data_IF_648539809547
#
_entry.id   IF_648539809547
#
_cell.length_a   1.000
_cell.length_b   1.000
_cell.length_c   1.000
_cell.angle_alpha   90.00
_cell.angle_beta   90.00
_cell.angle_gamma   90.00
#
_symmetry.space_group_name_H-M   'P 1'
#
loop_
_entity.id
_entity.type
_entity.pdbx_description
1 polymer ?
#
# COMPACT_ATOMS: atom_id res chain seq x y z
N UNK A 1 -15.40 -5.23 -18.62
CA UNK A 1 -14.15 -4.96 -18.24
C UNK A 1 -13.84 -4.18 -16.93
N UNK A 2 -14.22 -4.92 -15.89
CA UNK A 2 -13.79 -4.06 -14.55
C UNK A 2 -12.58 -3.44 -14.32
N UNK A 3 -12.21 -2.12 -13.71
CA UNK A 3 -11.03 -1.59 -13.24
C UNK A 3 -11.17 -1.50 -11.88
N UNK A 4 -10.44 -2.29 -11.50
CA UNK A 4 -9.95 -2.84 -9.96
C UNK A 4 -9.42 -0.98 -9.66
N UNK A 5 -9.93 -1.16 -8.13
CA UNK A 5 -9.21 -0.12 -7.40
C UNK A 5 -7.99 -0.57 -7.07
N UNK A 6 -6.74 0.69 -6.53
CA UNK A 6 -5.57 0.06 -6.35
C UNK A 6 -5.27 1.18 -5.24
N UNK A 7 -5.18 -0.05 -4.33
CA UNK A 7 -5.03 0.44 -3.02
C UNK A 7 -3.79 -0.26 -2.22
N UNK A 8 -2.60 0.93 -2.23
CA UNK A 8 -1.35 0.81 -1.50
C UNK A 8 -1.58 0.68 -0.02
N UNK A 9 -0.55 -0.40 0.57
CA UNK A 9 -0.93 -0.95 2.34
C UNK A 9 0.67 -0.65 2.51
N UNK A 10 1.07 0.64 3.35
CA UNK A 10 2.28 0.74 3.79
C UNK A 10 2.67 -0.38 5.10
N UNK A 11 3.45 -0.73 5.00
CA UNK A 11 3.66 -1.63 6.15
C UNK A 11 2.82 -2.78 6.49
N UNK A 12 2.76 -3.61 5.54
CA UNK A 12 1.73 -4.76 5.39
C UNK A 12 2.70 -5.81 5.75
N UNK A 13 3.92 -5.89 5.96
CA UNK A 13 4.13 -7.47 7.12
C UNK A 13 3.96 -6.82 8.33
N UNK A 14 3.29 -5.96 9.09
CA UNK A 14 3.46 -5.81 10.55
C UNK A 14 1.90 -6.75 10.27
N UNK A 15 1.35 -6.45 11.71
CA UNK A 15 -0.51 -6.99 12.30
C UNK A 15 -1.00 -6.60 11.96
N UNK A 16 -1.23 -5.15 11.71
CA UNK A 16 -2.34 -4.33 11.18
C UNK A 16 -2.12 -4.73 9.41
N UNK A 17 -0.81 -4.35 9.50
CA UNK A 17 -1.17 -4.31 7.84
C UNK A 17 -1.11 -5.57 7.26
N UNK A 18 -1.01 -6.47 7.68
CA UNK A 18 -1.30 -8.09 6.69
C UNK A 18 -2.60 -8.17 7.09
N UNK A 19 -3.69 -7.62 8.62
CA UNK A 19 -5.04 -7.87 8.36
C UNK A 19 -5.98 -7.03 6.94
N UNK A 20 -5.32 -6.20 7.01
CA UNK A 20 -5.92 -4.91 5.83
C UNK A 20 -5.79 -5.55 4.26
N UNK A 21 -4.33 -6.34 4.61
CA UNK A 21 -4.38 -7.32 2.59
C UNK A 21 -4.91 -8.04 2.76
N UNK A 22 -5.15 -8.72 4.04
CA UNK A 22 -5.94 -10.14 3.80
C UNK A 22 -7.58 -9.71 3.43
N UNK A 23 -8.02 -8.64 4.11
CA UNK A 23 -9.46 -8.00 3.74
C UNK A 23 -10.00 -7.80 2.91
N UNK A 24 -8.46 -6.98 1.83
CA UNK A 24 -8.49 -6.41 0.29
C UNK A 24 -8.39 -7.39 -0.42
N UNK A 25 -7.98 -8.90 0.01
CA UNK A 25 -7.57 -9.75 -1.19
C UNK A 25 -9.07 -10.51 -1.02
N UNK A 26 -9.66 -10.22 -0.30
CA UNK A 26 -11.29 -10.77 -0.25
C UNK A 26 -12.33 -9.92 -1.61
N UNK A 27 -11.91 -8.87 -1.95
CA UNK A 27 -12.40 -8.38 -2.63
C UNK A 27 -12.38 -8.21 -4.04
N UNK A 28 -13.09 -8.18 -4.84
CA UNK A 28 -12.54 -8.88 -6.44
C UNK A 28 -12.40 -7.37 -6.72
N UNK A 29 -12.64 -5.82 -6.53
CA UNK A 29 -12.58 -4.84 -7.04
C UNK A 29 -11.49 -3.90 -6.54
N UNK A 30 -10.59 -4.71 -6.15
CA UNK A 30 -9.55 -4.41 -4.97
C UNK A 30 -8.87 -5.24 -5.42
N UNK A 31 -7.13 -4.58 -6.01
CA UNK A 31 -6.02 -4.47 -5.98
C UNK A 31 -5.14 -4.08 -5.26
N UNK A 32 -4.34 -4.57 -4.43
CA UNK A 32 -3.79 -4.42 -3.28
C UNK A 32 -2.57 -4.43 -4.11
N UNK A 33 -2.08 -3.14 -3.46
CA UNK A 33 -0.29 -2.71 -4.13
C UNK A 33 0.73 -2.71 -2.80
N UNK A 34 1.85 -3.77 -2.58
CA UNK A 34 2.64 -3.84 -1.65
C UNK A 34 4.25 -3.64 -1.75
N UNK A 35 4.63 -2.96 -1.13
CA UNK A 35 5.87 -2.49 -0.89
C UNK A 35 6.76 -2.91 0.24
N UNK A 36 7.70 -3.76 0.43
CA UNK A 36 8.39 -3.54 1.67
C UNK A 36 9.21 -2.16 1.33
N UNK A 37 9.63 -2.15 2.89
CA UNK A 37 10.88 -0.61 3.09
C UNK A 37 11.93 -0.70 2.13
N UNK A 38 12.61 -2.09 1.96
CA UNK A 38 13.74 -1.82 1.00
C UNK A 38 12.94 -1.29 -0.35
N UNK A 39 11.90 -1.88 -0.79
CA UNK A 39 11.47 -1.53 -2.40
C UNK A 39 11.10 0.15 -2.41
N UNK A 40 10.48 0.28 -1.19
CA UNK A 40 10.18 2.00 -0.87
C UNK A 40 10.33 2.54 0.93
N UNK A 41 11.03 3.68 0.61
CA UNK A 41 11.21 3.93 1.59
C UNK A 41 10.60 5.05 2.00
N UNK A 42 9.88 5.38 2.73
CA UNK A 42 8.63 6.25 2.83
C UNK A 42 9.06 7.81 3.38
N UNK A 43 10.71 7.26 4.18
CA UNK A 43 11.12 8.59 4.88
C UNK A 43 12.11 9.23 3.89
N UNK A 44 12.58 8.55 2.55
CA UNK A 44 12.83 9.32 1.40
C UNK A 44 11.52 9.48 0.45
N UNK A 45 11.83 11.34 0.72
CA UNK A 45 10.41 11.62 -0.10
C UNK A 45 10.74 11.67 -1.89
N UNK A 46 11.87 11.67 -2.20
CA UNK A 46 12.07 11.24 -3.76
C UNK A 46 11.59 10.14 -4.18
N UNK A 47 11.94 9.15 -3.35
CA UNK A 47 11.42 7.48 -3.31
C UNK A 47 10.08 7.62 -3.26
N UNK A 48 9.34 8.48 -2.67
CA UNK A 48 7.65 8.35 -2.63
C UNK A 48 7.13 8.93 -3.63
N UNK A 49 7.69 9.96 -4.09
CA UNK A 49 7.29 11.07 -5.29
C UNK A 49 7.10 10.18 -6.54
N UNK A 50 8.65 9.46 -6.66
CA UNK A 50 9.13 8.62 -7.88
C UNK A 50 7.71 7.23 -7.55
N UNK A 51 7.59 6.64 -7.02
CA UNK A 51 6.21 5.24 -6.55
C UNK A 51 5.13 5.80 -7.02
N UNK A 52 4.86 7.41 -6.34
CA UNK A 52 3.10 7.84 -7.01
C UNK A 52 3.33 8.18 -8.50
N UNK A 53 4.35 8.55 -8.39
CA UNK A 53 4.13 9.23 -10.33
C UNK A 53 4.20 7.94 -11.40
N UNK A 54 4.81 6.75 -10.94
CA UNK A 54 5.14 5.73 -11.65
C UNK A 54 3.46 4.91 -11.54
N UNK A 55 3.42 4.94 -10.47
CA UNK A 55 1.93 3.54 -10.17
C UNK A 55 0.44 4.62 -9.50
N UNK A 56 -0.39 4.04 -10.21
CA UNK A 56 -1.47 4.86 -9.89
C UNK A 56 -2.29 3.85 -8.46
N UNK A 57 -2.21 5.01 -7.86
CA UNK A 57 -2.38 4.53 -6.62
C UNK A 57 -3.88 5.20 -6.01
N UNK A 58 -5.59 4.48 -5.86
CA UNK A 58 -6.41 5.03 -5.91
C UNK A 58 -6.38 5.34 -4.03
N UNK A 59 -6.02 4.70 -3.50
CA UNK A 59 -6.11 4.98 -2.17
C UNK A 59 -5.07 4.87 -0.92
N UNK A 60 -4.48 4.61 -0.01
CA UNK A 60 -3.55 4.21 0.72
C UNK A 60 -3.45 4.07 1.93
N UNK A 61 -3.45 2.97 2.41
CA UNK A 61 -3.57 2.91 3.90
C UNK A 61 -2.02 2.86 4.86
N UNK A 62 -2.17 3.54 5.60
CA UNK A 62 -0.83 3.84 6.54
C UNK A 62 -0.48 3.06 7.95
N UNK A 63 -0.78 1.76 7.49
CA UNK A 63 -0.64 0.56 8.82
C UNK A 63 0.89 0.94 8.94
N UNK A 64 2.05 1.13 8.30
CA UNK A 64 2.99 1.57 9.00
C UNK A 64 3.23 3.05 10.32
N UNK A 65 1.85 3.36 10.41
CA UNK A 65 1.89 4.56 11.54
C UNK A 65 2.64 4.10 12.46
N UNK A 66 3.52 4.67 13.56
CA UNK A 66 4.18 3.70 14.19
C UNK A 66 3.03 4.86 15.32
N UNK A 67 2.26 4.04 16.54
CA UNK A 67 1.60 4.95 17.38
C UNK A 67 2.40 4.51 18.58
N UNK A 68 2.86 5.74 19.35
CA UNK A 68 3.65 6.23 20.43
C UNK A 68 4.69 5.81 21.02
#
# INVERSE_FOLDING_TARGET
>A
MTIKKRVFVAGHKGMVGSAIVRQLKNRDDIEPVLRSRQELNLLNAQDVNNFFANERIDEVYLAAAKVG
#
